data_IF_261857214072
#
_entry.id   IF_261857214072
#
_cell.length_a   1.000
_cell.length_b   1.000
_cell.length_c   1.000
_cell.angle_alpha   90.00
_cell.angle_beta   90.00
_cell.angle_gamma   90.00
#
_symmetry.space_group_name_H-M   'P 1'
#
loop_
_entity.id
_entity.type
_entity.pdbx_description
1 polymer ?
#
# COMPACT_ATOMS: atom_id res chain seq x y z
N UNK A 1 -0.22 53.29 9.36
CA UNK A 1 1.09 53.44 10.17
C UNK A 1 1.35 53.46 11.55
N UNK A 2 0.98 52.46 12.15
CA UNK A 2 1.11 52.70 13.89
C UNK A 2 1.36 51.18 14.45
N UNK A 3 2.84 51.35 14.68
CA UNK A 3 2.93 49.83 15.62
C UNK A 3 3.21 50.35 17.26
N UNK A 4 2.93 49.17 17.75
CA UNK A 4 2.49 49.93 19.50
C UNK A 4 4.65 48.62 19.73
N UNK A 5 5.01 49.54 20.36
CA UNK A 5 6.09 49.01 21.64
C UNK A 5 5.78 47.93 22.59
N UNK A 6 6.49 47.26 22.40
CA UNK A 6 5.86 46.31 23.59
C UNK A 6 7.99 45.46 24.17
N UNK A 7 8.56 46.57 24.29
CA UNK A 7 9.62 46.29 25.40
C UNK A 7 9.48 46.81 26.61
N UNK A 8 10.16 46.18 27.31
CA UNK A 8 11.17 46.53 28.82
C UNK A 8 9.87 45.79 29.88
N UNK A 9 10.23 44.70 30.56
CA UNK A 9 10.25 44.33 31.72
C UNK A 9 11.40 43.45 31.68
N UNK A 10 12.57 44.29 32.70
CA UNK A 10 13.78 43.40 32.96
C UNK A 10 14.25 43.02 34.47
N UNK A 11 14.12 41.90 34.65
CA UNK A 11 14.93 41.33 35.70
C UNK A 11 14.57 41.10 37.06
N UNK A 12 15.10 40.36 37.92
CA UNK A 12 15.82 39.18 37.57
C UNK A 12 15.24 38.40 39.36
N UNK A 13 15.55 37.01 39.01
CA UNK A 13 16.00 35.97 39.97
C UNK A 13 16.73 34.90 39.72
N UNK A 14 17.80 34.81 40.47
CA UNK A 14 19.02 33.53 40.04
C UNK A 14 18.33 32.88 41.21
N UNK A 15 17.83 31.34 40.84
CA UNK A 15 17.67 30.06 41.67
C UNK A 15 18.77 29.09 40.84
N UNK A 16 19.30 28.87 42.26
CA UNK A 16 20.65 27.88 41.78
C UNK A 16 20.02 26.57 42.06
N UNK A 17 20.01 25.75 40.80
CA UNK A 17 19.61 24.36 40.19
C UNK A 17 20.84 23.67 40.74
N UNK A 18 20.62 22.88 41.64
CA UNK A 18 21.67 21.76 41.99
C UNK A 18 21.68 20.78 41.31
N UNK A 19 22.63 20.68 40.62
CA UNK A 19 22.79 19.24 39.55
C UNK A 19 23.03 18.19 40.57
N UNK A 20 21.74 17.64 40.73
CA UNK A 20 21.41 16.42 41.24
C UNK A 20 22.15 15.53 40.12
N UNK A 21 23.32 14.58 40.14
CA UNK A 21 24.05 13.89 39.25
C UNK A 21 23.08 12.59 39.75
N UNK A 22 22.17 12.27 38.75
CA UNK A 22 21.69 11.49 38.75
C UNK A 22 22.56 10.39 38.12
N UNK A 23 22.75 9.51 38.97
CA UNK A 23 23.46 8.12 39.05
C UNK A 23 23.44 7.37 37.60
N UNK A 24 23.42 6.58 36.58
CA UNK A 24 23.26 6.12 35.70
C UNK A 24 22.71 4.97 36.31
N UNK A 25 21.48 4.59 36.15
CA UNK A 25 20.83 3.16 36.16
C UNK A 25 21.76 1.78 35.84
N UNK A 26 22.32 0.76 36.69
CA UNK A 26 22.96 -0.06 36.62
C UNK A 26 22.48 -0.71 34.91
N UNK A 27 23.55 -0.63 33.98
CA UNK A 27 23.13 -1.76 33.10
C UNK A 27 22.70 -2.80 33.45
N UNK A 28 21.09 -3.02 33.10
CA UNK A 28 20.61 -4.20 33.09
C UNK A 28 20.83 -4.96 32.12
N UNK A 29 21.79 -5.96 32.44
CA UNK A 29 21.85 -7.10 32.39
C UNK A 29 21.60 -7.49 31.21
N UNK A 30 21.49 -7.62 29.90
CA UNK A 30 20.95 -8.06 28.32
C UNK A 30 20.05 -9.61 29.23
N UNK A 31 18.99 -9.61 29.19
CA UNK A 31 18.28 -10.81 29.30
C UNK A 31 18.60 -11.55 27.83
N UNK A 32 19.63 -12.36 27.54
CA UNK A 32 19.31 -13.29 26.71
C UNK A 32 18.00 -14.30 26.62
N UNK A 33 16.96 -13.14 26.20
CA UNK A 33 16.01 -13.90 24.93
C UNK A 33 16.55 -14.03 23.95
N UNK A 34 17.07 -14.80 23.72
CA UNK A 34 16.95 -15.92 22.75
C UNK A 34 15.67 -15.36 21.77
N UNK A 35 16.12 -15.20 20.92
CA UNK A 35 15.16 -14.91 19.93
C UNK A 35 15.57 -16.42 19.38
N UNK A 36 14.91 -17.27 19.81
CA UNK A 36 14.72 -18.10 18.91
C UNK A 36 13.84 -17.89 17.80
N UNK A 37 14.79 -17.22 16.63
CA UNK A 37 14.52 -17.74 15.44
C UNK A 37 13.63 -18.90 15.05
N UNK A 38 12.30 -19.44 15.68
CA UNK A 38 11.73 -20.14 14.53
C UNK A 38 10.98 -19.43 13.79
N UNK A 39 12.63 -19.59 12.53
CA UNK A 39 12.65 -19.47 11.37
C UNK A 39 10.88 -20.16 11.18
N UNK A 40 9.96 -19.78 11.62
CA UNK A 40 8.59 -20.69 10.59
C UNK A 40 8.68 -21.30 9.72
N UNK A 41 8.30 -22.04 8.84
CA UNK A 41 8.50 -22.96 8.31
C UNK A 41 8.25 -22.16 7.01
N UNK A 42 9.29 -21.84 5.88
CA UNK A 42 9.15 -21.07 4.56
C UNK A 42 8.66 -22.20 3.74
N UNK A 43 7.08 -22.25 4.00
CA UNK A 43 6.49 -22.69 3.33
C UNK A 43 6.71 -22.28 2.02
N UNK A 44 7.18 -23.00 1.05
CA UNK A 44 7.47 -23.10 -0.51
C UNK A 44 6.10 -23.11 -0.74
N UNK A 45 6.13 -21.28 -0.69
CA UNK A 45 4.57 -20.57 -1.13
C UNK A 45 4.26 -21.27 -2.60
N UNK A 46 3.43 -21.98 -3.06
CA UNK A 46 2.93 -22.20 -4.74
C UNK A 46 2.20 -20.79 -5.55
N UNK A 47 3.28 -20.19 -6.00
CA UNK A 47 3.26 -18.65 -6.41
C UNK A 47 1.84 -18.58 -7.32
N UNK A 48 0.84 -19.72 -7.56
CA UNK A 48 -0.29 -19.64 -8.80
C UNK A 48 -1.66 -20.42 -7.74
N UNK A 49 -1.19 -20.68 -6.23
CA UNK A 49 -2.68 -20.87 -5.73
C UNK A 49 -3.73 -19.63 -6.06
N UNK A 50 -3.87 -19.43 -6.92
CA UNK A 50 -5.22 -18.25 -7.36
C UNK A 50 -6.52 -18.40 -6.19
N UNK A 51 -6.47 -17.28 -5.26
CA UNK A 51 -7.65 -16.73 -4.64
C UNK A 51 -8.57 -15.83 -5.69
N UNK A 52 -9.28 -16.48 -6.12
CA UNK A 52 -10.73 -15.87 -6.67
C UNK A 52 -11.01 -14.64 -5.62
N UNK A 53 -11.42 -13.71 -5.91
CA UNK A 53 -12.22 -13.19 -5.70
C UNK A 53 -13.73 -13.50 -4.67
N UNK A 54 -14.01 -13.35 -3.70
CA UNK A 54 -15.12 -13.87 -2.90
C UNK A 54 -16.59 -13.41 -3.99
N UNK A 55 -16.36 -13.94 -5.26
CA UNK A 55 -18.24 -14.66 -5.76
C UNK A 55 -17.11 -16.26 -5.26
N UNK A 56 -18.02 -17.10 -5.51
CA UNK A 56 -17.66 -18.31 -5.71
C UNK A 56 -17.50 -18.54 -7.88
N UNK A 57 -16.96 -19.29 -8.23
CA UNK A 57 -17.21 -19.91 -9.45
C UNK A 57 -18.20 -19.49 -10.33
N UNK A 58 -19.42 -19.07 -9.21
CA UNK A 58 -20.58 -18.81 -10.00
C UNK A 58 -21.32 -17.48 -9.73
N UNK A 59 -20.37 -16.79 -9.72
CA UNK A 59 -20.68 -14.96 -9.28
C UNK A 59 -21.58 -14.51 -8.65
N UNK A 60 -22.24 -15.26 -7.43
CA UNK A 60 -23.06 -15.13 -6.99
C UNK A 60 -23.43 -14.77 -4.89
N UNK A 61 -22.33 -15.17 -4.26
CA UNK A 61 -21.96 -15.11 -2.77
C UNK A 61 -21.52 -13.85 -2.50
N UNK A 62 -22.32 -13.10 -1.83
CA UNK A 62 -22.33 -12.33 -1.47
C UNK A 62 -20.94 -12.11 -0.45
N UNK A 63 -20.16 -10.45 -0.39
CA UNK A 63 -19.04 -10.68 0.68
C UNK A 63 -19.59 -10.87 1.94
N UNK A 64 -20.40 -9.79 2.36
CA UNK A 64 -21.53 -10.08 3.15
C UNK A 64 -21.69 -11.28 4.42
N UNK A 65 -22.07 -12.05 3.38
CA UNK A 65 -22.24 -13.87 3.50
C UNK A 65 -21.23 -14.59 4.33
N UNK A 66 -20.24 -14.11 3.82
CA UNK A 66 -18.53 -14.67 3.61
C UNK A 66 -17.66 -13.71 4.69
N UNK A 67 -17.53 -12.52 4.88
CA UNK A 67 -17.12 -11.70 6.11
C UNK A 67 -16.49 -12.39 7.16
N UNK A 68 -17.46 -12.73 8.27
CA UNK A 68 -17.06 -13.31 9.47
C UNK A 68 -16.13 -14.53 8.86
N UNK A 69 -16.16 -15.23 8.17
CA UNK A 69 -15.57 -16.61 7.63
C UNK A 69 -14.26 -16.56 7.66
N UNK A 70 -14.20 -15.38 6.72
CA UNK A 70 -12.87 -14.86 6.36
C UNK A 70 -11.64 -14.33 7.60
N UNK A 71 -12.82 -13.96 8.15
CA UNK A 71 -12.21 -13.19 9.22
C UNK A 71 -11.91 -14.01 10.38
N UNK A 72 -12.47 -15.13 10.60
CA UNK A 72 -12.23 -15.74 11.74
C UNK A 72 -10.57 -16.90 11.40
N UNK A 73 -10.36 -17.16 9.36
CA UNK A 73 -10.11 -17.71 8.98
C UNK A 73 -8.62 -16.73 9.24
N UNK A 74 -8.74 -15.59 8.97
CA UNK A 74 -7.68 -14.78 9.07
C UNK A 74 -6.97 -14.79 11.07
N UNK A 75 -7.77 -14.55 11.86
CA UNK A 75 -7.54 -14.82 13.23
C UNK A 75 -6.83 -16.16 13.78
N UNK A 76 -6.82 -17.24 12.68
CA UNK A 76 -6.52 -18.37 12.82
C UNK A 76 -4.99 -18.58 12.47
N UNK A 77 -4.87 -17.65 11.64
CA UNK A 77 -3.37 -16.75 11.31
C UNK A 77 -3.27 -17.58 9.57
N UNK A 78 -4.70 -17.74 9.04
CA UNK A 78 -4.66 -17.67 7.27
C UNK A 78 -4.51 -16.56 6.91
N UNK A 79 -3.19 -16.59 5.95
CA UNK A 79 -3.31 -14.86 5.63
C UNK A 79 -3.72 -14.87 4.57
N UNK A 80 -3.86 -16.02 3.47
CA UNK A 80 -4.83 -15.83 2.05
C UNK A 80 -5.98 -15.04 2.53
N UNK A 81 -6.61 -16.01 3.71
CA UNK A 81 -7.90 -15.32 3.64
C UNK A 81 -7.90 -13.63 3.96
N UNK A 82 -7.80 -13.28 5.18
CA UNK A 82 -7.33 -12.32 5.57
C UNK A 82 -7.18 -11.12 3.84
N UNK A 83 -6.00 -11.56 3.14
CA UNK A 83 -5.79 -10.85 1.78
C UNK A 83 -6.36 -11.06 0.86
N UNK A 84 -7.66 -12.10 0.73
CA UNK A 84 -8.53 -11.97 0.01
C UNK A 84 -9.91 -11.09 0.39
N UNK A 85 -9.96 -11.02 1.79
CA UNK A 85 -10.88 -10.27 2.52
C UNK A 85 -10.67 -8.88 1.98
N UNK A 86 -9.22 -8.13 2.34
CA UNK A 86 -8.86 -6.77 2.04
C UNK A 86 -9.42 -6.86 0.61
N UNK A 87 -8.50 -7.77 -0.33
CA UNK A 87 -8.87 -7.41 -1.68
C UNK A 87 -10.42 -6.67 -2.44
N UNK A 88 -11.28 -7.84 -1.63
CA UNK A 88 -12.80 -8.01 -1.89
C UNK A 88 -13.23 -6.29 -1.12
N UNK A 89 -12.86 -5.87 -0.02
CA UNK A 89 -13.04 -4.86 0.35
C UNK A 89 -13.16 -3.30 -0.16
N UNK A 90 -12.02 -3.42 -0.56
CA UNK A 90 -11.43 -2.56 -1.79
C UNK A 90 -11.76 -2.16 -2.77
N UNK A 91 -12.41 -3.53 -3.54
CA UNK A 91 -12.60 -3.59 -4.85
C UNK A 91 -14.20 -3.21 -4.20
N UNK A 92 -14.87 -3.39 -3.28
CA UNK A 92 -15.85 -3.12 -3.42
C UNK A 92 -16.55 -1.01 -2.82
N UNK A 93 -15.42 -0.73 -2.33
CA UNK A 93 -15.34 0.48 -1.83
C UNK A 93 -14.75 1.26 -3.02
N UNK A 94 -14.23 0.96 -4.20
CA UNK A 94 -14.10 1.29 -5.49
C UNK A 94 -15.09 0.68 -6.12
N UNK A 95 -15.85 0.33 -6.04
CA UNK A 95 -17.38 0.38 -7.15
C UNK A 95 -18.57 1.48 -6.45
N UNK A 96 -18.30 1.31 -5.14
CA UNK A 96 -18.58 2.53 -4.27
C UNK A 96 -18.83 3.85 -4.68
N UNK A 97 -17.36 4.21 -4.76
CA UNK A 97 -16.76 5.14 -5.09
C UNK A 97 -17.46 5.81 -6.50
N UNK A 98 -17.44 4.62 -7.57
CA UNK A 98 -17.66 4.81 -9.01
C UNK A 98 -19.45 5.19 -9.17
N UNK A 99 -20.25 4.33 -8.01
CA UNK A 99 -21.54 4.76 -7.77
C UNK A 99 -21.92 6.04 -7.43
N UNK A 100 -21.28 6.85 -6.22
CA UNK A 100 -21.02 7.86 -6.08
C UNK A 100 -20.78 9.10 -7.10
N UNK A 101 -19.73 8.69 -7.82
CA UNK A 101 -19.67 9.58 -9.08
C UNK A 101 -20.42 9.67 -10.38
N UNK A 102 -21.16 8.64 -10.27
CA UNK A 102 -22.03 7.96 -11.63
C UNK A 102 -23.55 8.99 -10.87
N UNK A 103 -24.10 9.26 -9.17
CA UNK A 103 -25.09 9.82 -9.11
C UNK A 103 -24.67 11.34 -8.84
N UNK A 104 -23.81 11.91 -9.06
CA UNK A 104 -23.35 12.62 -8.72
C UNK A 104 -23.92 13.76 -9.46
N UNK A 105 -23.81 13.70 -10.94
CA UNK A 105 -24.39 14.38 -11.92
C UNK A 105 -26.44 14.12 -12.29
N UNK A 106 -26.85 13.39 -11.18
CA UNK A 106 -28.30 13.67 -11.12
C UNK A 106 -28.70 14.33 -10.71
N UNK A 107 -28.25 14.60 -9.61
CA UNK A 107 -28.20 15.84 -8.56
C UNK A 107 -28.19 17.65 -9.21
N UNK A 108 -27.70 17.33 -10.74
CA UNK A 108 -27.66 18.64 -11.33
C UNK A 108 -26.40 19.48 -10.62
N UNK A 109 -25.45 19.54 -11.82
CA UNK A 109 -24.00 20.23 -11.96
C UNK A 109 -24.59 21.68 -11.34
N UNK A 110 -23.96 22.65 -10.58
CA UNK A 110 -24.35 24.17 -10.22
C UNK A 110 -23.69 24.75 -11.92
N UNK A 111 -24.54 25.66 -12.51
CA UNK A 111 -24.19 26.01 -13.81
C UNK A 111 -22.64 26.26 -13.39
N UNK A 112 -21.60 26.24 -13.42
CA UNK A 112 -20.15 26.76 -13.65
C UNK A 112 -19.83 27.58 -14.84
N UNK A 113 -18.73 28.31 -13.86
CA UNK A 113 -18.64 29.56 -14.38
C UNK A 113 -17.69 29.96 -15.52
N UNK A 114 -18.12 29.31 -16.64
CA UNK A 114 -17.61 29.27 -18.05
C UNK A 114 -16.40 28.29 -18.96
N UNK A 115 -15.26 27.70 -17.94
CA UNK A 115 -14.83 26.49 -17.92
C UNK A 115 -15.33 25.38 -18.82
N UNK A 116 -15.50 25.05 -20.32
CA UNK A 116 -16.58 24.18 -20.74
C UNK A 116 -15.37 22.67 -20.76
N UNK A 117 -14.03 23.31 -20.67
CA UNK A 117 -13.24 21.99 -20.60
C UNK A 117 -12.84 21.23 -19.35
N UNK A 118 -13.69 22.07 -18.34
CA UNK A 118 -13.53 20.49 -16.64
C UNK A 118 -14.89 20.17 -17.09
N UNK A 119 -16.15 20.32 -17.22
CA UNK A 119 -17.14 19.99 -17.66
C UNK A 119 -17.42 19.25 -18.34
N UNK A 120 -16.56 19.24 -19.56
CA UNK A 120 -16.55 17.94 -20.68
C UNK A 120 -15.52 16.61 -20.01
N UNK A 121 -14.49 17.33 -19.48
CA UNK A 121 -13.96 16.42 -18.95
C UNK A 121 -14.82 15.72 -17.58
N UNK A 122 -15.50 16.46 -16.85
CA UNK A 122 -16.16 15.72 -16.01
C UNK A 122 -17.63 15.01 -16.29
N UNK A 123 -18.20 15.23 -17.92
CA UNK A 123 -19.07 14.21 -18.15
C UNK A 123 -18.89 13.53 -19.01
N UNK A 124 -17.36 12.83 -19.40
CA UNK A 124 -16.41 12.17 -19.63
C UNK A 124 -16.23 10.83 -18.34
N UNK A 125 -15.89 11.22 -17.25
CA UNK A 125 -15.50 10.86 -16.29
C UNK A 125 -16.79 10.26 -15.60
N UNK A 126 -18.13 10.82 -15.92
CA UNK A 126 -19.35 10.00 -14.99
C UNK A 126 -19.37 9.09 -16.00
N UNK A 127 -19.36 9.40 -17.18
CA UNK A 127 -20.51 8.83 -18.34
C UNK A 127 -18.75 7.13 -18.37
N UNK A 128 -18.07 7.39 -17.81
CA UNK A 128 -17.32 6.25 -17.74
C UNK A 128 -17.78 5.12 -16.35
N UNK A 129 -17.89 5.90 -15.15
CA UNK A 129 -18.19 5.30 -14.24
C UNK A 129 -19.29 4.45 -14.49
N UNK A 130 -20.23 5.30 -15.33
CA UNK A 130 -21.58 4.10 -15.41
C UNK A 130 -21.59 3.30 -16.31
N UNK A 131 -20.31 3.56 -17.15
CA UNK A 131 -20.58 2.60 -18.63
C UNK A 131 -19.52 0.65 -17.15
N UNK A 132 -18.42 1.54 -17.03
CA UNK A 132 -17.64 0.76 -15.88
C UNK A 132 -19.00 -0.07 -15.22
N UNK A 133 -19.78 0.43 -14.32
CA UNK A 133 -20.56 -0.39 -12.98
C UNK A 133 -21.82 -1.19 -13.57
N UNK A 134 -22.19 -0.61 -15.56
CA UNK A 134 -22.96 -1.44 -16.31
C UNK A 134 -22.23 -3.13 -16.52
N UNK A 135 -20.48 -2.80 -16.52
CA UNK A 135 -20.04 -4.18 -17.46
C UNK A 135 -19.61 -4.28 -15.62
N UNK A 136 -20.08 -4.19 -14.66
CA UNK A 136 -19.43 -4.68 -13.32
C UNK A 136 -20.30 -5.11 -12.71
N UNK A 137 -21.98 -4.78 -13.40
CA UNK A 137 -23.41 -5.28 -12.41
C UNK A 137 -22.87 -6.23 -11.63
N UNK A 138 -22.40 -8.09 -11.61
CA UNK A 138 -22.55 -9.14 -10.97
C UNK A 138 -20.94 -8.94 -9.81
N UNK A 139 -20.34 -8.13 -9.61
CA UNK A 139 -19.71 -7.50 -8.88
C UNK A 139 -20.52 -6.52 -7.83
N UNK A 140 -21.20 -5.79 -8.23
CA UNK A 140 -22.06 -4.47 -7.66
C UNK A 140 -22.65 -5.55 -6.83
N UNK A 141 -23.30 -6.57 -7.34
CA UNK A 141 -24.20 -7.43 -6.26
C UNK A 141 -23.69 -7.97 -5.29
N UNK A 142 -22.07 -8.22 -5.46
CA UNK A 142 -21.50 -9.27 -4.52
C UNK A 142 -20.92 -8.24 -2.98
N UNK A 143 -20.91 -6.69 -3.76
CA UNK A 143 -20.75 -6.20 -2.53
C UNK A 143 -22.25 -5.45 -1.71
N UNK A 144 -23.12 -6.18 -1.99
CA UNK A 144 -24.58 -5.58 -1.59
C UNK A 144 -23.99 -6.34 0.26
N UNK A 145 -24.68 -5.01 1.19
CA UNK A 145 -24.75 -5.43 2.28
C UNK A 145 -23.21 -5.17 2.93
N UNK A 146 -22.09 -4.74 2.79
CA UNK A 146 -21.04 -4.17 2.90
C UNK A 146 -21.47 -2.71 3.25
N UNK A 147 -20.79 -2.77 4.79
CA UNK A 147 -21.27 -1.36 4.92
C UNK A 147 -19.69 -0.12 5.58
N UNK A 148 -19.99 0.85 6.54
CA UNK A 148 -19.17 1.53 6.84
C UNK A 148 -18.28 0.71 7.96
N UNK A 149 -18.68 -0.30 8.53
CA UNK A 149 -18.02 -1.20 9.74
C UNK A 149 -16.75 -1.77 8.96
N UNK A 150 -17.47 -3.12 7.93
CA UNK A 150 -16.93 -3.64 6.94
C UNK A 150 -15.47 -2.85 6.92
N UNK A 151 -15.40 -1.81 6.28
CA UNK A 151 -14.52 -0.80 6.11
C UNK A 151 -13.85 -0.11 7.25
N UNK A 152 -13.87 -0.01 8.43
CA UNK A 152 -13.62 0.65 9.07
C UNK A 152 -12.53 -0.41 9.88
N UNK A 153 -13.11 -1.87 9.73
CA UNK A 153 -12.22 -3.19 9.57
C UNK A 153 -10.99 -3.45 8.63
N UNK A 154 -10.77 -2.77 7.79
CA UNK A 154 -9.79 -2.82 6.90
C UNK A 154 -8.32 -2.83 7.04
N UNK A 155 -7.96 -1.82 7.58
CA UNK A 155 -7.19 -1.26 8.13
C UNK A 155 -6.60 -2.54 9.08
N UNK A 156 -7.26 -3.43 10.20
CA UNK A 156 -6.42 -4.34 10.98
C UNK A 156 -6.70 -5.88 10.10
N UNK A 157 -8.12 -5.97 9.37
CA UNK A 157 -7.33 -6.97 8.27
C UNK A 157 -6.02 -6.93 7.52
N UNK A 158 -5.49 -6.28 6.69
CA UNK A 158 -4.52 -5.54 5.99
C UNK A 158 -3.36 -5.73 6.86
N UNK A 159 -3.00 -5.12 8.29
CA UNK A 159 -2.22 -5.06 9.15
C UNK A 159 -1.84 -6.57 9.68
N UNK A 160 -3.13 -6.99 9.98
CA UNK A 160 -2.51 -8.78 10.42
C UNK A 160 -2.40 -9.43 9.33
N UNK A 161 -3.00 -9.34 8.16
CA UNK A 161 -2.60 -10.20 6.98
C UNK A 161 -1.22 -9.87 6.64
N UNK A 162 -0.65 -8.75 6.75
CA UNK A 162 0.94 -8.59 6.63
C UNK A 162 2.00 -8.61 7.78
N UNK A 163 1.62 -8.84 8.94
CA UNK A 163 1.84 -9.26 9.79
C UNK A 163 2.10 -10.90 9.84
N UNK A 164 1.37 -11.61 8.92
CA UNK A 164 1.28 -13.11 8.84
C UNK A 164 2.30 -13.50 7.46
N UNK A 165 2.53 -12.96 7.29
CA UNK A 165 3.98 -13.08 6.02
C UNK A 165 3.58 -12.45 4.69
N UNK A 166 2.37 -12.25 4.26
CA UNK A 166 1.87 -11.90 3.04
C UNK A 166 2.23 -10.55 2.38
N UNK A 167 3.24 -10.71 0.95
CA UNK A 167 3.75 -9.69 0.79
C UNK A 167 3.23 -8.30 0.21
N UNK A 168 2.26 -8.89 -0.38
CA UNK A 168 1.27 -8.09 -0.99
C UNK A 168 0.66 -7.20 -0.30
N UNK A 169 -0.25 -7.97 1.27
CA UNK A 169 -0.75 -6.72 1.96
C UNK A 169 0.55 -6.38 2.79
N UNK A 170 1.72 -6.64 2.71
CA UNK A 170 3.12 -5.70 3.47
C UNK A 170 2.48 -4.47 2.37
N UNK A 171 3.14 -4.93 1.24
CA UNK A 171 2.96 -3.84 -0.06
C UNK A 171 1.68 -2.98 0.44
N UNK A 172 0.66 -3.13 0.28
CA UNK A 172 -0.41 -2.69 0.50
C UNK A 172 -0.74 -1.65 1.63
N UNK A 173 -0.33 -2.24 2.76
CA UNK A 173 -0.18 -1.51 3.47
C UNK A 173 0.68 -0.11 4.15
N UNK A 174 1.75 -0.52 3.66
CA UNK A 174 2.87 0.37 3.44
C UNK A 174 2.36 1.56 2.71
N UNK A 175 1.80 1.20 1.60
CA UNK A 175 1.35 1.98 0.17
C UNK A 175 0.38 3.07 0.94
N UNK A 176 -0.98 2.33 1.52
CA UNK A 176 -1.66 3.30 1.61
C UNK A 176 -1.83 3.36 3.02
N UNK A 177 -1.34 3.27 3.70
CA UNK A 177 -1.12 3.71 5.56
C UNK A 177 -2.47 2.66 5.73
N UNK A 178 -3.02 1.37 5.25
CA UNK A 178 -3.77 0.61 5.93
C UNK A 178 -5.57 1.37 5.43
N UNK A 179 -5.14 2.29 5.39
CA UNK A 179 -6.61 3.04 4.82
C UNK A 179 -7.14 2.92 3.45
N UNK A 180 -8.46 2.43 3.40
CA UNK A 180 -8.96 1.78 2.18
C UNK A 180 -9.24 3.21 0.65
N UNK A 181 -9.99 4.41 1.37
CA UNK A 181 -9.81 5.65 0.46
C UNK A 181 -8.15 5.94 0.34
N UNK A 182 -7.44 6.01 1.08
CA UNK A 182 -5.87 6.62 0.52
C UNK A 182 -5.27 4.68 -0.90
N UNK A 183 -5.56 3.63 -0.93
CA UNK A 183 -5.91 3.07 -1.04
C UNK A 183 -6.35 3.69 -3.18
N UNK A 184 -7.08 4.35 -2.82
CA UNK A 184 -7.90 4.47 -4.28
C UNK A 184 -7.72 5.96 -4.50
N UNK A 185 -7.43 6.60 -3.52
CA UNK A 185 -6.53 8.24 -3.53
C UNK A 185 -5.94 8.57 -3.01
N UNK A 186 -4.62 8.71 -3.13
CA UNK A 186 -4.02 8.54 -1.75
C UNK A 186 -3.64 10.30 -1.33
N UNK A 187 -4.16 10.79 -1.88
CA UNK A 187 -4.89 12.67 -0.85
C UNK A 187 -5.77 12.14 -0.25
N UNK A 188 -6.40 11.09 -0.25
CA UNK A 188 -7.70 10.74 0.02
C UNK A 188 -7.40 10.05 1.88
N UNK A 189 -7.57 10.68 2.95
CA UNK A 189 -6.90 9.56 4.08
C UNK A 189 -7.24 9.74 5.23
N UNK A 190 -9.30 10.21 5.26
CA UNK A 190 -9.63 10.65 6.71
C UNK A 190 -9.61 9.96 7.63
N UNK A 191 -9.36 8.46 7.14
CA UNK A 191 -9.29 7.45 8.30
C UNK A 191 -8.20 7.80 9.15
N UNK A 192 -6.90 7.98 9.05
CA UNK A 192 -5.90 8.65 9.48
C UNK A 192 -6.36 9.95 10.34
N UNK A 193 -7.09 10.87 10.11
CA UNK A 193 -7.74 11.95 10.67
C UNK A 193 -8.38 11.41 11.86
N UNK A 194 -9.37 10.36 11.83
CA UNK A 194 -10.28 9.66 12.46
C UNK A 194 -9.26 8.94 13.83
N UNK A 195 -8.49 8.77 13.04
CA UNK A 195 -7.58 7.11 13.86
C UNK A 195 -6.24 7.74 13.61
N UNK A 196 -5.58 8.88 14.76
CA UNK A 196 -4.22 8.95 15.01
C UNK A 196 -3.03 8.11 15.28
N UNK A 197 -3.79 7.17 16.10
CA UNK A 197 -2.76 6.12 16.76
C UNK A 197 -2.80 4.91 15.19
N UNK A 198 -3.86 4.83 14.59
CA UNK A 198 -3.22 3.87 13.08
C UNK A 198 -2.28 4.59 12.29
N UNK A 199 -2.20 5.82 12.19
CA UNK A 199 -1.01 6.75 11.27
C UNK A 199 0.20 6.67 12.47
N UNK A 200 0.51 6.68 13.57
CA UNK A 200 1.39 6.85 14.18
C UNK A 200 2.20 4.99 13.76
N UNK A 201 1.49 4.09 14.16
CA UNK A 201 1.76 2.79 13.80
C UNK A 201 2.10 2.14 12.30
N UNK A 202 1.52 2.63 11.27
CA UNK A 202 1.95 2.75 10.09
C UNK A 202 3.58 3.61 9.67
N UNK A 203 3.53 4.98 10.59
CA UNK A 203 4.92 5.73 10.16
C UNK A 203 5.71 4.39 10.46
N UNK A 204 5.81 2.89 11.64
CA UNK A 204 6.87 2.53 12.43
C UNK A 204 6.84 1.59 11.64
N UNK A 205 6.02 1.13 11.32
CA UNK A 205 5.84 -0.30 10.85
C UNK A 205 6.07 -0.53 8.84
N UNK A 206 5.19 0.79 7.83
CA UNK A 206 5.38 0.63 7.09
C UNK A 206 7.06 0.40 6.28
N UNK A 207 7.96 1.59 6.16
CA UNK A 207 9.51 1.20 5.40
C UNK A 207 9.84 -0.36 5.88
N UNK A 208 9.44 -0.91 7.11
CA UNK A 208 10.18 -1.90 7.25
C UNK A 208 9.48 -2.85 6.66
N UNK A 209 8.30 -2.69 6.33
CA UNK A 209 7.05 -3.92 5.49
C UNK A 209 7.37 -3.78 3.89
N UNK A 210 7.87 -2.86 3.65
CA UNK A 210 8.22 -2.40 2.34
C UNK A 210 9.39 -3.19 2.07
N UNK A 211 10.40 -2.40 2.67
CA UNK A 211 11.69 -3.33 2.27
C UNK A 211 11.47 -5.47 2.52
N UNK A 212 10.55 -5.69 3.50
CA UNK A 212 10.13 -6.78 3.60
C UNK A 212 9.89 -7.77 2.11
N UNK A 213 8.74 -7.09 1.92
CA UNK A 213 7.76 -6.87 0.41
C UNK A 213 9.01 -7.24 -0.71
N UNK A 214 9.53 -6.15 -0.69
CA UNK A 214 10.66 -6.59 -1.45
C UNK A 214 11.80 -7.49 -1.43
N UNK A 215 12.18 -8.30 -0.57
CA UNK A 215 12.66 -9.23 0.06
C UNK A 215 12.34 -10.74 0.02
N UNK A 216 10.95 -10.76 -0.43
CA UNK A 216 9.96 -12.19 -0.74
C UNK A 216 9.58 -11.57 -2.02
N UNK A 217 10.33 -11.26 -2.83
CA UNK A 217 9.85 -10.80 -4.33
C UNK A 217 8.81 -10.21 -5.16
N UNK A 218 8.19 -9.52 -3.97
CA UNK A 218 7.13 -8.63 -4.82
C UNK A 218 7.60 -7.40 -5.84
N UNK A 219 7.19 -7.37 -6.61
CA UNK A 219 7.82 -6.80 -7.78
C UNK A 219 7.66 -5.07 -8.23
N UNK A 220 6.74 -5.20 -7.46
CA UNK A 220 5.75 -3.84 -7.34
C UNK A 220 6.42 -2.79 -5.82
N UNK A 221 6.68 -3.72 -5.02
CA UNK A 221 7.37 -3.07 -4.26
C UNK A 221 8.89 -2.19 -4.92
N UNK A 222 9.53 -2.34 -5.67
CA UNK A 222 10.33 -1.44 -6.29
C UNK A 222 10.29 -0.04 -6.49
N UNK A 223 8.68 0.09 -7.69
CA UNK A 223 8.50 1.51 -7.92
C UNK A 223 7.87 2.20 -6.76
N UNK A 224 7.28 1.36 -5.77
CA UNK A 224 6.89 2.25 -4.52
C UNK A 224 8.07 2.50 -3.63
N UNK A 225 8.97 1.56 -3.43
CA UNK A 225 10.35 1.73 -3.11
C UNK A 225 11.16 3.10 -4.14
N UNK A 226 10.93 3.46 -5.50
CA UNK A 226 11.37 4.30 -6.07
C UNK A 226 11.00 5.46 -5.70
N UNK A 227 9.74 5.80 -5.85
CA UNK A 227 8.81 6.95 -5.76
C UNK A 227 9.28 7.61 -4.06
N UNK A 228 9.37 6.47 -3.40
CA UNK A 228 9.69 6.99 -1.72
C UNK A 228 10.78 7.65 -1.89
N UNK A 229 12.11 7.07 -2.32
CA UNK A 229 13.72 7.16 -2.39
C UNK A 229 13.75 8.84 -3.02
N UNK A 230 12.49 9.36 -4.12
CA UNK A 230 12.62 10.10 -5.10
C UNK A 230 11.64 11.64 -4.54
N UNK A 231 11.17 11.69 -3.66
CA UNK A 231 9.94 12.40 -3.12
C UNK A 231 9.30 12.74 -3.95
N UNK A 232 8.59 11.57 -4.36
CA UNK A 232 7.77 11.72 -5.11
C UNK A 232 6.28 12.15 -4.60
N UNK A 233 5.80 13.44 -3.61
CA UNK A 233 4.76 13.49 -3.19
C UNK A 233 3.46 12.21 -2.58
N UNK A 234 4.61 11.66 -1.63
CA UNK A 234 3.20 10.38 -1.00
C UNK A 234 3.86 10.74 0.67
N UNK A 235 3.14 10.08 1.22
CA UNK A 235 3.24 9.88 2.76
C UNK A 235 4.30 9.21 2.92
N UNK A 236 4.98 8.49 2.30
CA UNK A 236 5.88 7.19 2.34
C UNK A 236 6.89 8.35 2.22
N UNK A 237 7.16 8.81 1.23
CA UNK A 237 8.58 10.33 0.86
C UNK A 237 8.83 10.87 2.07
N UNK A 238 8.08 11.31 3.25
CA UNK A 238 8.21 11.23 4.52
C UNK A 238 9.27 10.92 5.86
N UNK A 239 8.72 9.38 5.42
CA UNK A 239 9.79 8.18 6.22
C UNK A 239 10.89 7.46 5.46
N UNK A 240 10.77 7.46 4.40
CA UNK A 240 12.03 7.07 3.65
C UNK A 240 13.05 8.44 3.09
N UNK A 241 14.24 8.30 3.93
CA UNK A 241 14.92 9.36 3.20
C UNK A 241 15.28 9.82 1.89
N UNK A 242 15.43 10.63 1.06
CA UNK A 242 15.35 10.40 -0.25
C UNK A 242 17.21 10.16 -0.67
N UNK A 243 17.41 9.08 -1.65
CA UNK A 243 18.26 8.53 -1.41
C UNK A 243 18.63 7.81 -3.14
N UNK A 244 19.18 8.96 -4.29
CA UNK A 244 19.18 8.42 -5.23
C UNK A 244 19.89 7.25 -6.32
N UNK A 245 21.06 7.15 -5.20
CA UNK A 245 21.58 6.25 -5.48
C UNK A 245 20.45 4.86 -5.27
N UNK A 246 19.93 4.82 -4.35
CA UNK A 246 18.88 3.61 -3.89
C UNK A 246 18.09 3.76 -4.97
N UNK A 247 17.29 4.83 -5.26
CA UNK A 247 16.37 4.99 -6.29
C UNK A 247 17.03 4.38 -7.76
N UNK A 248 18.25 4.87 -8.01
CA UNK A 248 18.76 4.43 -9.30
C UNK A 248 19.06 2.79 -9.34
N UNK A 249 19.02 2.45 -7.99
CA UNK A 249 19.35 0.50 -8.24
C UNK A 249 17.44 -0.05 -8.31
N UNK A 250 17.00 0.90 -7.25
CA UNK A 250 15.16 -0.09 -8.18
C UNK A 250 15.18 0.25 -9.51
N UNK A 251 15.45 1.13 -9.88
CA UNK A 251 15.03 1.83 -11.54
C UNK A 251 16.54 0.62 -12.55
N UNK A 252 17.73 0.45 -12.15
CA UNK A 252 18.02 -0.73 -12.87
C UNK A 252 17.55 -2.33 -12.62
N UNK A 253 17.21 -2.33 -11.35
CA UNK A 253 17.03 -3.76 -11.30
C UNK A 253 15.15 -3.68 -11.36
N UNK A 254 14.57 -2.96 -11.62
CA UNK A 254 13.20 -3.02 -12.75
C UNK A 254 13.52 -2.74 -13.80
N UNK A 255 14.47 -2.54 -14.58
CA UNK A 255 14.59 -3.19 -15.65
C UNK A 255 15.26 -4.16 -16.31
N UNK A 256 16.33 -4.80 -15.00
CA UNK A 256 16.91 -5.89 -15.18
C UNK A 256 15.80 -7.37 -15.19
N UNK A 257 14.59 -7.40 -14.56
CA UNK A 257 13.84 -8.22 -14.22
C UNK A 257 12.55 -8.01 -15.09
N UNK A 258 12.47 -7.10 -16.68
CA UNK A 258 11.64 -6.96 -17.06
C UNK A 258 10.28 -6.60 -16.61
N UNK A 259 10.31 -5.90 -15.42
CA UNK A 259 9.18 -5.20 -14.69
C UNK A 259 9.04 -3.81 -15.51
N UNK A 260 7.60 -3.24 -15.66
CA UNK A 260 7.37 -2.12 -16.23
C UNK A 260 8.10 -0.69 -15.40
N UNK A 261 8.81 0.18 -16.01
CA UNK A 261 9.12 1.11 -15.22
C UNK A 261 8.71 2.28 -15.70
N UNK A 262 7.32 2.68 -15.65
CA UNK A 262 6.81 3.75 -16.24
C UNK A 262 7.00 4.93 -15.69
N UNK A 263 7.16 5.98 -15.73
CA UNK A 263 7.17 7.33 -15.19
C UNK A 263 8.31 7.38 -14.25
N UNK A 264 9.47 6.49 -14.06
CA UNK A 264 10.54 6.08 -13.16
C UNK A 264 11.58 7.08 -14.35
N UNK A 265 12.22 8.08 -13.20
CA UNK A 265 13.45 8.99 -14.46
C UNK A 265 14.10 9.59 -13.12
N UNK A 266 15.29 9.19 -13.35
CA UNK A 266 16.61 9.99 -12.41
C UNK A 266 17.00 11.08 -13.02
N UNK A 267 18.30 11.97 -12.29
CA UNK A 267 18.89 12.89 -12.36
C UNK A 267 20.16 12.25 -13.00
N UNK A 268 20.82 12.34 -13.68
CA UNK A 268 22.45 11.84 -13.97
C UNK A 268 23.24 12.03 -13.08
N UNK A 269 23.88 10.70 -12.44
CA UNK A 269 24.34 10.13 -11.17
C UNK A 269 25.70 10.41 -11.36
N UNK A 270 26.95 10.62 -10.97
CA UNK A 270 28.34 10.41 -10.97
C UNK A 270 28.42 8.91 -11.14
N UNK A 271 29.76 8.53 -12.05
CA UNK A 271 29.97 7.63 -12.29
C UNK A 271 30.02 6.34 -11.45
N UNK A 272 31.08 6.90 -10.05
CA UNK A 272 30.78 6.03 -9.35
C UNK A 272 29.97 5.94 -8.28
N UNK A 273 28.78 6.62 -8.24
CA UNK A 273 27.43 6.46 -7.75
C UNK A 273 26.53 5.68 -8.92
N UNK A 274 26.52 5.30 -10.22
CA UNK A 274 25.61 4.57 -10.84
C UNK A 274 26.88 3.31 -10.67
N UNK A 275 27.89 2.87 -10.39
CA UNK A 275 28.42 2.04 -10.10
C UNK A 275 27.94 1.10 -8.69
N UNK A 276 27.82 1.68 -7.83
CA UNK A 276 27.31 1.48 -6.26
C UNK A 276 26.02 1.32 -6.69
N UNK A 277 24.93 1.86 -7.56
CA UNK A 277 23.03 1.29 -7.64
C UNK A 277 23.37 0.09 -8.64
N UNK A 278 24.54 -0.02 -9.94
CA UNK A 278 24.32 -1.43 -10.32
C UNK A 278 24.90 -2.18 -9.61
N UNK A 279 26.05 -2.56 -8.54
CA UNK A 279 26.23 -3.16 -7.61
C UNK A 279 25.18 -3.69 -6.56
N UNK A 280 24.68 -2.54 -6.38
CA UNK A 280 23.44 -3.13 -5.22
C UNK A 280 21.94 -3.51 -6.20
N UNK A 281 21.64 -2.98 -7.15
CA UNK A 281 20.50 -3.73 -8.12
C UNK A 281 20.82 -4.84 -8.22
N UNK A 282 21.81 -5.34 -9.19
CA UNK A 282 22.39 -6.98 -8.99
C UNK A 282 22.64 -7.75 -7.49
N UNK A 283 22.42 -7.39 -6.64
CA UNK A 283 22.93 -7.83 -4.89
C UNK A 283 21.33 -8.28 -5.48
N UNK A 284 20.42 -7.52 -5.17
CA UNK A 284 18.86 -7.16 -4.67
C UNK A 284 18.22 -8.35 -5.63
N UNK A 285 18.04 -8.39 -6.75
CA UNK A 285 18.25 -9.28 -8.14
C UNK A 285 18.47 -10.56 -8.34
N UNK A 286 19.84 -11.12 -7.45
CA UNK A 286 20.54 -12.75 -6.70
C UNK A 286 19.96 -12.77 -5.66
N UNK A 287 19.81 -12.04 -4.54
CA UNK A 287 19.11 -11.81 -3.59
C UNK A 287 17.66 -12.74 -3.84
N UNK A 288 16.88 -11.88 -4.22
CA UNK A 288 15.06 -12.10 -4.21
C UNK A 288 14.42 -12.46 -5.58
N UNK A 289 15.62 -12.31 -6.28
CA UNK A 289 14.24 -12.34 -7.96
C UNK A 289 15.33 -13.05 -8.90
N UNK A 290 16.02 -13.64 -8.25
CA UNK A 290 16.92 -15.14 -9.14
C UNK A 290 15.86 -15.71 -10.13
N UNK A 291 14.88 -16.14 -9.95
CA UNK A 291 14.22 -17.02 -10.61
C UNK A 291 12.92 -16.38 -10.79
N UNK A 292 13.05 -14.60 -11.36
CA UNK A 292 11.98 -13.92 -11.23
C UNK A 292 11.41 -14.06 -12.75
N UNK A 293 12.76 -14.17 -13.85
CA UNK A 293 12.62 -14.40 -15.38
C UNK A 293 11.90 -15.56 -15.87
N UNK A 294 11.87 -16.46 -15.02
CA UNK A 294 11.27 -17.97 -15.32
C UNK A 294 9.82 -17.97 -15.37
N UNK A 295 8.95 -16.96 -13.98
CA UNK A 295 7.99 -17.07 -13.64
C UNK A 295 7.51 -16.09 -14.70
N UNK A 296 7.86 -14.98 -15.70
CA UNK A 296 7.57 -14.15 -16.49
C UNK A 296 7.49 -14.57 -17.94
N UNK A 297 8.05 -16.24 -18.01
CA UNK A 297 7.23 -16.89 -19.21
C UNK A 297 5.48 -16.80 -19.38
N UNK A 298 5.18 -16.35 -20.63
CA UNK A 298 4.05 -16.16 -20.40
C UNK A 298 3.59 -17.82 -20.17
N UNK A 299 2.09 -18.22 -19.73
CA UNK A 299 2.16 -19.44 -19.84
C UNK A 299 1.60 -20.24 -20.98
N UNK A 300 2.04 -21.61 -21.63
CA UNK A 300 1.77 -21.81 -22.79
C UNK A 300 0.70 -21.86 -22.95
N UNK A 301 0.30 -21.55 -24.37
CA UNK A 301 -0.91 -21.14 -25.21
C UNK A 301 -2.01 -21.85 -24.45
N UNK A 302 -3.35 -20.92 -24.53
CA UNK A 302 -4.24 -21.89 -23.53
C UNK A 302 -4.92 -23.06 -24.79
N UNK A 303 -4.50 -23.35 -25.54
CA UNK A 303 -4.55 -24.48 -26.66
C UNK A 303 -3.39 -25.63 -26.08
N UNK A 304 -2.52 -25.42 -25.18
CA UNK A 304 -1.66 -26.33 -24.43
C UNK A 304 -1.76 -26.78 -22.76
N UNK A 305 -2.89 -25.81 -22.56
CA UNK A 305 -3.01 -26.07 -20.94
C UNK A 305 -5.14 -25.70 -20.95
N UNK A 306 -5.69 -26.86 -20.75
CA UNK A 306 -7.17 -26.86 -20.80
C UNK A 306 -7.42 -26.36 -18.97
N UNK A 307 -6.80 -25.23 -18.63
CA UNK A 307 -7.04 -25.18 -17.10
C UNK A 307 -6.43 -23.62 -16.75
N UNK A 308 -7.39 -23.19 -16.64
CA UNK A 308 -7.55 -21.75 -16.01
C UNK A 308 -6.47 -20.49 -15.74
N UNK A 309 -7.04 -19.31 -15.73
CA UNK A 309 -6.36 -18.35 -15.15
C UNK A 309 -6.34 -17.55 -13.85
N UNK A 310 -5.64 -17.08 -12.87
CA UNK A 310 -6.30 -16.24 -11.96
C UNK A 310 -4.39 -16.03 -11.01
N UNK A 311 -5.12 -14.12 -10.58
CA UNK A 311 -3.68 -13.54 -10.00
C UNK A 311 -4.24 -12.54 -8.96
N UNK A 312 -3.99 -12.37 -7.98
CA UNK A 312 -4.84 -10.97 -7.11
C UNK A 312 -4.74 -9.39 -7.81
N UNK A 313 -4.49 -9.37 -9.26
CA UNK A 313 -4.23 -8.00 -10.03
C UNK A 313 -5.95 -7.77 -10.24
N UNK A 314 -6.84 -7.18 -9.69
CA UNK A 314 -7.88 -6.68 -9.57
C UNK A 314 -8.43 -5.47 -9.22
N UNK A 315 -7.05 -4.93 -8.78
CA UNK A 315 -7.03 -3.05 -8.30
C UNK A 315 -6.78 -2.54 -9.72
N UNK A 316 -7.24 -1.44 -10.65
CA UNK A 316 -7.19 -1.63 -11.96
C UNK A 316 -5.92 -0.80 -12.22
N UNK A 317 -5.42 -0.78 -13.52
CA UNK A 317 -4.49 -0.25 -14.32
C UNK A 317 -5.78 0.02 -15.38
#
# INVERSE_FOLDING_TARGET
MNRPDWLRIILPLAASVAVGILASPPARAASDAAATGETGPQADWPSSVRAGVPGGRDGLTRLADIEDELLAALQAGDARAGCRLAAALADCRWLEKQAELAAADDAGLPPDDGDTMLRDLREMEVSAARTWLEFMDKDVKACEGIGAESYERYHDILLGTARLGDRRAMLQYAESAGSIDAALDPLAAPDLVRHPERLVRWKIEAPVMLYRALALGEAEAIEVLFRALTSAENMLDRLIPDDPVEATAMLMLARSIGYPARGMWLPELPETDKARAQARAEQIRREYFADYQHALRPPPSVEQLGGERSDCNSLGQ
#
